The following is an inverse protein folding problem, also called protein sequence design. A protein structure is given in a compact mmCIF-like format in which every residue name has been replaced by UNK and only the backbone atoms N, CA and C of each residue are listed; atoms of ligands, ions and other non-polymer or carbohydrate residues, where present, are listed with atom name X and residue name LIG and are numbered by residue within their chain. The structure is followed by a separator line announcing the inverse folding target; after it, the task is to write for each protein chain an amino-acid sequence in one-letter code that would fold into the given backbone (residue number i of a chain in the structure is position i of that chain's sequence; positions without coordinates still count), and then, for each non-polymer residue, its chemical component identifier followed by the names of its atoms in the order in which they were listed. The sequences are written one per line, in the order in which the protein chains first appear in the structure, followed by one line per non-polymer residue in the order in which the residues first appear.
data_IF_090311512188
#
_entry.id   IF_090311512188
#
_cell.length_a   1.000
_cell.length_b   1.000
_cell.length_c   1.000
_cell.angle_alpha   90.00
_cell.angle_beta   90.00
_cell.angle_gamma   90.00
#
_symmetry.space_group_name_H-M   'P 1'
#
loop_
_entity.id
_entity.type
_entity.pdbx_description
1 polymer ?
#
# COMPACT_ATOMS: atom_id res chain seq x y z
N UNK A 1 1.75 -22.24 9.10
CA UNK A 1 2.27 -21.54 8.21
C UNK A 1 1.37 -21.27 7.04
N UNK A 2 0.71 -20.22 7.28
CA UNK A 2 -0.24 -20.12 5.86
C UNK A 2 0.77 -19.82 4.66
N UNK A 3 0.74 -20.44 3.80
CA UNK A 3 1.92 -20.24 2.49
C UNK A 3 0.92 -18.82 1.25
N UNK A 4 -0.85 -19.04 1.60
CA UNK A 4 -1.60 -18.18 0.93
C UNK A 4 -0.71 -16.46 1.35
N UNK A 5 -1.15 -16.50 2.90
CA UNK A 5 -0.80 -15.23 3.26
C UNK A 5 0.20 -14.73 3.12
N UNK A 6 1.44 -15.26 3.21
CA UNK A 6 2.75 -15.02 2.98
C UNK A 6 3.02 -14.74 1.21
N UNK A 7 2.56 -15.34 0.20
CA UNK A 7 2.76 -14.86 -1.13
C UNK A 7 1.72 -13.49 -0.77
N UNK A 8 0.50 -13.33 -0.82
CA UNK A 8 -0.26 -12.05 -0.80
C UNK A 8 0.55 -10.93 -0.43
N UNK A 9 0.75 -11.11 1.34
CA UNK A 9 1.62 -10.03 1.88
C UNK A 9 2.87 -9.72 1.56
N UNK A 10 3.78 -10.67 1.11
CA UNK A 10 5.17 -10.55 0.44
C UNK A 10 4.74 -9.87 -0.96
N UNK A 11 4.10 -9.91 -2.01
CA UNK A 11 3.65 -8.96 -3.31
C UNK A 11 3.37 -7.62 -2.59
N UNK A 12 2.09 -7.21 -1.82
CA UNK A 12 1.77 -6.24 -1.33
C UNK A 12 2.80 -5.30 -0.69
N UNK A 13 3.77 -5.97 0.44
CA UNK A 13 5.22 -5.49 0.99
C UNK A 13 5.75 -5.15 -0.16
N UNK A 14 6.17 -5.72 -1.23
CA UNK A 14 7.40 -5.36 -2.05
C UNK A 14 6.63 -4.50 -2.95
N UNK A 15 5.54 -4.27 -3.29
CA UNK A 15 4.72 -2.84 -4.04
C UNK A 15 5.01 -1.29 -3.13
N UNK A 16 4.97 -2.09 -1.78
CA UNK A 16 4.11 -0.53 -0.99
C UNK A 16 5.78 -0.16 -0.62
N UNK A 17 6.77 -1.04 -0.14
CA UNK A 17 7.67 -0.50 -0.12
C UNK A 17 8.78 0.11 -1.62
N UNK A 18 8.17 -0.52 -2.22
CA UNK A 18 8.66 0.08 -3.75
C UNK A 18 8.11 1.74 -3.97
N UNK A 19 7.13 1.91 -3.44
CA UNK A 19 6.21 2.42 -3.86
C UNK A 19 6.32 3.95 -2.75
N UNK A 20 6.58 3.62 -1.81
CA UNK A 20 6.80 4.40 -0.61
C UNK A 20 7.83 5.36 -0.77
N UNK A 21 8.99 4.16 -1.31
CA UNK A 21 10.50 4.51 -0.86
C UNK A 21 10.50 5.39 -1.95
N UNK A 22 9.51 5.41 -3.20
CA UNK A 22 9.91 6.28 -4.24
C UNK A 22 9.41 7.95 -3.83
N UNK A 23 8.12 7.34 -3.39
CA UNK A 23 7.28 8.66 -2.31
C UNK A 23 8.68 9.95 -1.64
N UNK A 24 9.36 9.14 -0.95
CA UNK A 24 10.27 9.71 0.15
C UNK A 24 11.27 9.96 -0.48
N UNK A 25 11.80 9.63 -1.35
CA UNK A 25 13.29 9.92 -1.96
C UNK A 25 13.52 10.70 -3.23
N UNK A 26 12.22 10.25 -3.76
CA UNK A 26 12.19 11.20 -5.59
C UNK A 26 11.86 12.50 -5.24
N UNK A 27 12.12 13.82 -6.24
CA UNK A 27 11.72 15.09 -6.18
C UNK A 27 10.54 15.19 -6.62
N UNK A 28 9.37 15.50 -6.71
CA UNK A 28 8.30 15.93 -7.22
C UNK A 28 8.31 15.75 -8.79
N UNK A 29 9.47 16.57 -9.91
CA UNK A 29 9.49 16.24 -10.98
C UNK A 29 9.97 14.72 -11.51
N UNK A 30 10.60 13.77 -10.57
CA UNK A 30 10.82 12.99 -11.15
C UNK A 30 9.50 11.79 -10.44
N UNK A 31 8.48 11.91 -9.48
CA UNK A 31 7.21 11.25 -9.95
C UNK A 31 6.35 11.70 -10.14
N UNK A 32 6.30 12.93 -11.09
CA UNK A 32 5.30 13.38 -12.13
C UNK A 32 4.78 12.25 -13.22
N UNK A 33 6.11 11.87 -13.70
CA UNK A 33 5.79 10.87 -14.89
C UNK A 33 4.67 9.13 -14.37
N UNK A 34 5.23 8.99 -12.94
CA UNK A 34 4.62 7.95 -12.37
C UNK A 34 3.18 7.84 -11.84
N UNK A 35 3.19 9.31 -11.02
CA UNK A 35 2.21 9.66 -10.69
C UNK A 35 1.81 10.78 -10.55
N UNK A 36 0.59 11.40 -11.77
CA UNK A 36 0.01 12.58 -12.30
C UNK A 36 -0.52 13.14 -11.03
N UNK A 37 -1.38 12.74 -9.80
CA UNK A 37 -1.72 13.42 -8.87
C UNK A 37 -0.22 14.19 -7.86
N UNK A 38 0.88 14.02 -8.42
CA UNK A 38 1.99 14.66 -7.20
C UNK A 38 1.65 16.42 -7.46
N UNK A 39 1.29 16.64 -8.32
CA UNK A 39 1.00 17.66 -8.58
C UNK A 39 0.13 18.93 -7.97
N UNK A 40 -0.89 18.21 -7.51
CA UNK A 40 -2.62 18.60 -6.58
C UNK A 40 -1.60 18.36 -4.98
N UNK A 41 -0.79 17.75 -4.80
CA UNK A 41 -0.97 17.78 -3.55
C UNK A 41 0.28 18.17 -3.12
N UNK A 42 0.78 18.63 -1.94
CA UNK A 42 1.61 19.01 -1.13
C UNK A 42 2.99 18.15 -1.05
N UNK A 43 4.19 18.44 -1.36
CA UNK A 43 5.15 17.19 -1.20
C UNK A 43 5.07 16.79 0.39
N UNK A 44 4.89 17.60 1.22
CA UNK A 44 4.79 16.85 2.59
C UNK A 44 3.83 15.71 2.61
N UNK A 45 2.95 15.99 2.10
CA UNK A 45 1.66 15.03 2.35
C UNK A 45 2.25 13.22 1.77
N UNK A 46 2.32 13.95 0.34
CA UNK A 46 3.40 12.77 -0.75
C UNK A 46 4.44 12.14 0.01
N UNK A 47 5.23 12.36 1.03
CA UNK A 47 5.80 12.01 1.89
C UNK A 47 5.50 10.93 2.76
N UNK A 48 4.12 11.87 3.75
CA UNK A 48 3.50 11.14 4.77
C UNK A 48 3.08 9.79 4.15
N UNK A 49 2.40 9.97 3.07
CA UNK A 49 1.74 9.14 2.76
C UNK A 49 2.58 7.53 2.27
N UNK A 50 3.82 7.77 1.71
CA UNK A 50 4.85 7.14 1.27
C UNK A 50 5.30 6.63 2.63
N UNK A 51 5.45 7.12 4.14
CA UNK A 51 5.90 6.84 5.20
C UNK A 51 4.91 5.45 5.69
N UNK A 52 3.80 6.05 5.11
CA UNK A 52 2.47 5.37 5.79
C UNK A 52 2.94 3.82 5.11
N UNK A 53 2.70 4.11 3.58
CA UNK A 53 3.07 2.45 2.70
C UNK A 53 4.03 1.84 3.40
N UNK A 54 5.22 2.15 3.43
CA UNK A 54 6.70 1.68 4.34
C UNK A 54 5.95 0.89 5.30
N UNK A 55 5.15 2.13 6.32
CA UNK A 55 4.69 1.03 7.73
C UNK A 55 3.83 -0.35 7.51
N UNK A 56 2.89 0.11 7.06
CA UNK A 56 1.59 -1.22 6.27
C UNK A 56 2.83 -2.49 5.92
N UNK A 57 3.53 -1.93 4.86
CA UNK A 57 4.67 -3.44 4.48
C UNK A 57 5.36 -3.72 5.40
N UNK A 58 5.59 -3.00 6.60
CA UNK A 58 6.30 -3.81 7.67
C UNK A 58 5.49 -4.75 8.34
N UNK A 59 4.31 -3.69 8.55
CA UNK A 59 3.47 -4.23 9.40
C UNK A 59 2.60 -5.92 8.74
N UNK A 60 2.56 -5.77 7.58
CA UNK A 60 2.23 -7.29 6.76
C UNK A 60 3.47 -8.30 7.12
N UNK A 61 4.63 -7.73 7.21
CA UNK A 61 5.64 -8.67 7.21
C UNK A 61 6.10 -9.22 8.93
N UNK A 62 7.01 -8.15 9.38
CA UNK A 62 7.62 -8.03 10.61
C UNK A 62 6.49 -8.61 11.99
N UNK A 63 5.17 -8.43 12.17
CA UNK A 63 4.55 -9.37 13.48
C UNK A 63 4.38 -10.05 13.41
N UNK A 64 4.01 -10.55 11.86
CA UNK A 64 3.56 -12.24 11.71
C UNK A 64 4.77 -13.51 11.35
N UNK A 65 5.90 -12.54 11.09
CA UNK A 65 7.08 -13.39 11.38
C UNK A 65 8.02 -13.53 12.62
N UNK A 66 7.26 -12.61 13.65
CA UNK A 66 8.22 -12.55 14.80
C UNK A 66 7.12 -12.83 15.68
N UNK A 67 5.79 -13.39 15.33
CA UNK A 67 4.88 -13.72 16.54
C UNK A 67 4.38 -12.25 17.51
N UNK A 68 5.03 -10.82 17.09
CA UNK A 68 4.57 -10.43 18.09
C UNK A 68 2.95 -9.66 17.32
N UNK A 69 2.21 -9.55 18.73
CA UNK A 69 0.91 -8.74 17.94
C UNK A 69 0.33 -9.15 16.52
N UNK A 70 0.68 -10.03 15.97
CA UNK A 70 0.20 -10.67 14.54
C UNK A 70 -0.70 -10.15 13.77
N UNK A 71 -1.85 -9.66 14.63
CA UNK A 71 -2.89 -8.95 14.23
C UNK A 71 -3.03 -7.75 13.85
N UNK A 72 -1.25 -6.94 13.67
CA UNK A 72 -0.86 -6.02 13.03
C UNK A 72 -1.25 -5.97 11.56
N UNK A 73 -1.05 -7.35 11.15
CA UNK A 73 -0.92 -7.71 10.01
C UNK A 73 -2.57 -7.40 9.01
N UNK A 74 -3.31 -7.62 9.89
CA UNK A 74 -4.86 -7.23 9.71
C UNK A 74 -5.35 -5.93 9.36
N UNK A 75 -4.54 -5.17 10.52
CA UNK A 75 -4.87 -3.80 10.47
C UNK A 75 -3.74 -2.76 9.25
N UNK A 76 -3.11 -3.91 8.63
CA UNK A 76 -2.18 -3.05 7.76
C UNK A 76 -2.50 -3.21 6.26
N UNK A 77 -3.30 -4.31 5.99
CA UNK A 77 -4.21 -4.75 4.79
C UNK A 77 -5.36 -3.98 5.22
N UNK A 78 -5.86 -3.71 5.66
CA UNK A 78 -7.09 -2.71 6.02
C UNK A 78 -6.75 -1.41 5.35
N UNK A 79 -5.63 -0.93 6.30
CA UNK A 79 -5.02 0.54 5.36
C UNK A 79 -4.99 0.23 4.26
N UNK A 80 -3.87 -0.72 3.51
CA UNK A 80 -3.92 -0.61 1.95
C UNK A 80 -5.27 -0.53 1.77
N UNK A 81 -6.16 -1.19 2.06
CA UNK A 81 -7.77 -1.32 1.12
C UNK A 81 -8.04 0.57 0.88
N UNK A 82 -7.97 1.23 2.66
CA UNK A 82 -8.56 2.12 2.54
C UNK A 82 -7.66 3.77 1.57
N UNK A 83 -6.16 3.32 1.15
CA UNK A 83 -5.17 3.87 0.85
C UNK A 83 -5.73 3.75 -0.43
N UNK A 84 -6.11 2.58 -1.00
CA UNK A 84 -6.24 2.23 -2.63
C UNK A 84 -7.35 2.57 -3.07
N UNK A 85 -9.08 2.82 -2.05
CA UNK A 85 -9.99 3.65 -2.01
C UNK A 85 -9.86 5.01 -2.40
N UNK A 86 -8.95 5.44 -1.81
CA UNK A 86 -8.35 7.07 -1.46
C UNK A 86 -7.62 7.58 -2.83
N UNK A 87 -6.91 6.01 -3.54
CA UNK A 87 -6.25 6.33 -5.01
C UNK A 87 -6.75 6.68 -5.91
N UNK A 88 -8.23 5.38 -5.77
CA UNK A 88 -9.02 5.55 -7.00
C UNK A 88 -9.78 6.64 -7.20
N UNK A 89 -10.22 7.50 -6.12
CA UNK A 89 -11.05 9.01 -6.07
C UNK A 89 -10.10 9.72 -6.90
N UNK A 90 -8.94 9.60 -6.52
CA UNK A 90 -8.28 10.68 -7.01
C UNK A 90 -7.95 11.02 -8.51
N UNK A 91 -7.63 9.12 -8.88
CA UNK A 91 -7.40 8.62 -10.60
C UNK A 91 -9.02 9.49 -10.61
N UNK A 92 -9.85 9.20 -10.54
CA UNK A 92 -11.20 9.57 -11.12
C UNK A 92 -10.94 10.93 -11.68
N UNK A 93 -11.19 12.00 -9.98
CA UNK A 93 -10.88 12.93 -9.80
C UNK A 93 -10.07 13.86 -10.69
N UNK A 94 -8.97 13.15 -11.71
CA UNK A 94 -8.38 13.83 -12.64
C UNK A 94 -8.57 13.70 -13.91
N UNK A 95 -9.82 12.70 -14.04
CA UNK A 95 -10.29 11.87 -15.47
C UNK A 95 -9.19 10.59 -15.80
N UNK A 96 -8.47 10.25 -15.02
CA UNK A 96 -7.15 8.99 -14.96
C UNK A 96 -8.46 7.94 -14.76
N UNK A 97 -8.97 6.64 -15.47
CA UNK A 97 -9.86 5.80 -15.93
C UNK A 97 -8.50 4.46 -15.70
N UNK A 98 -7.49 4.89 -15.04
CA UNK A 98 -6.12 3.28 -15.10
C UNK A 98 -6.89 3.40 -14.12
N UNK A 99 -7.53 2.38 -13.31
CA UNK A 99 -7.17 2.23 -12.24
C UNK A 99 -7.60 0.39 -11.61
N UNK A 100 -7.33 0.02 -12.99
CA UNK A 100 -6.70 -1.65 -12.52
C UNK A 100 -5.85 -1.98 -11.68
N UNK A 101 -4.87 -1.43 -11.38
CA UNK A 101 -3.85 -2.04 -10.43
C UNK A 101 -4.72 -1.33 -9.04
N UNK A 102 -5.08 -0.43 -9.00
CA UNK A 102 -5.91 -0.15 -7.77
C UNK A 102 -6.96 -1.67 -7.33
N UNK A 103 -7.81 -1.35 -8.36
CA UNK A 103 -8.54 -2.87 -8.27
C UNK A 103 -7.66 -4.25 -7.68
N UNK A 104 -6.64 -4.29 -8.16
CA UNK A 104 -5.91 -5.61 -7.69
C UNK A 104 -5.78 -5.36 -6.37
N UNK A 105 -4.58 -3.84 -6.11
CA UNK A 105 -4.00 -4.56 -4.72
C UNK A 105 -5.38 -4.11 -4.04
N UNK A 106 -6.49 -3.80 -3.99
CA UNK A 106 -7.58 -3.77 -3.19
C UNK A 106 -7.75 -5.26 -2.85
N UNK A 107 -8.00 -6.13 -4.07
CA UNK A 107 -8.49 -7.60 -4.23
C UNK A 107 -7.44 -7.83 -3.33
N UNK A 108 -6.58 -8.45 -3.60
CA UNK A 108 -5.33 -8.79 -2.63
C UNK A 108 -5.20 -8.24 -1.36
N UNK A 109 -5.55 -7.10 -0.67
CA UNK A 109 -5.33 -6.56 0.15
C UNK A 109 -6.51 -6.96 1.04
N UNK A 110 -7.47 -7.35 0.59
CA UNK A 110 -9.08 -7.46 1.39
C UNK A 110 -8.75 -9.07 1.54
N UNK A 111 -8.12 -9.69 0.67
CA UNK A 111 -7.92 -11.04 0.47
C UNK A 111 -6.98 -11.48 1.69
N UNK A 112 -6.08 -10.55 2.02
CA UNK A 112 -4.86 -10.62 2.93
C UNK A 112 -5.72 -10.06 4.14
N UNK A 113 -6.52 -9.33 4.30
CA UNK A 113 -7.08 -9.12 5.87
C UNK A 113 -7.80 -10.64 6.55
N UNK A 114 -8.66 -11.03 5.31
CA UNK A 114 -8.88 -12.35 6.09
C UNK A 114 -7.64 -13.33 6.12
N UNK A 115 -6.99 -13.72 5.41
CA UNK A 115 -5.80 -14.62 5.41
C UNK A 115 -5.03 -14.26 7.30
N UNK A 116 -4.90 -13.11 7.01
CA UNK A 116 -4.02 -12.62 8.72
C UNK A 116 -4.58 -13.19 9.40
N UNK A 117 -6.18 -13.39 9.88
CA UNK A 117 -6.79 -13.81 10.72
C UNK A 117 -6.55 -15.16 11.49
N UNK A 118 -5.84 -16.11 10.37
CA UNK A 118 -5.46 -17.54 10.91
C UNK A 118 -3.85 -17.51 11.05
N UNK A 119 -2.99 -16.65 11.26
CA UNK A 119 -1.43 -16.20 11.65
C UNK A 119 -1.30 -16.90 12.95
#
# INVERSE_FOLDING_TARGET
MNIAYWIAAGFLSLFYLYAGTMKLIRSRDQLRPMMAWVDRMPLPVVRALGTVEILGATGLILPPLTGVVASLASAAAIGFVSLQIGAVAVHLTIGDRRITLNLALIATAAVTIWLATGL
#
